data_IF_021954201293
#
_entry.id   IF_021954201293
#
_cell.length_a   1.000
_cell.length_b   1.000
_cell.length_c   1.000
_cell.angle_alpha   90.00
_cell.angle_beta   90.00
_cell.angle_gamma   90.00
#
_symmetry.space_group_name_H-M   'P 1'
#
loop_
_entity.id
_entity.type
_entity.pdbx_description
1 polymer ?
#
# COMPACT_ATOMS: atom_id res chain seq x y z
N UNK A 1 9.89 8.65 8.21
CA UNK A 1 8.21 8.07 8.70
C UNK A 1 7.47 10.07 8.71
N UNK A 2 7.71 10.04 7.46
CA UNK A 2 7.12 11.36 7.07
C UNK A 2 6.21 11.62 5.93
N UNK A 3 6.56 10.33 5.36
CA UNK A 3 5.24 10.07 4.18
C UNK A 3 4.13 9.58 4.22
N UNK A 4 4.00 8.53 5.23
CA UNK A 4 2.69 8.17 5.16
C UNK A 4 1.65 9.20 6.33
N UNK A 5 2.13 10.21 7.22
CA UNK A 5 1.00 10.55 7.68
C UNK A 5 0.42 12.29 6.60
N UNK A 6 1.51 12.33 5.32
CA UNK A 6 1.62 13.43 4.38
C UNK A 6 0.39 12.73 3.80
N UNK A 7 0.38 11.37 3.13
CA UNK A 7 -0.33 10.70 2.56
C UNK A 7 -1.49 10.49 2.79
N UNK A 8 -1.60 10.71 4.39
CA UNK A 8 -3.09 10.29 4.80
C UNK A 8 -3.97 11.48 4.81
N UNK A 9 -3.42 12.41 5.24
CA UNK A 9 -3.86 13.98 5.10
C UNK A 9 -4.22 14.53 3.50
N UNK A 10 -3.32 13.94 2.84
CA UNK A 10 -3.92 14.02 0.96
C UNK A 10 -5.12 13.39 0.50
N UNK A 11 -5.35 12.11 1.28
CA UNK A 11 -6.43 11.25 1.07
C UNK A 11 -7.64 11.44 1.74
N UNK A 12 -7.50 12.03 3.10
CA UNK A 12 -8.44 11.82 3.52
C UNK A 12 -9.38 13.50 3.37
N UNK A 13 -9.80 13.94 2.05
CA UNK A 13 -10.56 14.87 2.04
C UNK A 13 -11.52 14.46 1.04
N UNK A 14 -12.47 14.33 0.86
CA UNK A 14 -14.06 14.56 -0.51
C UNK A 14 -14.32 13.23 -1.16
N UNK A 15 -13.34 12.68 -1.57
CA UNK A 15 -14.05 11.65 -2.84
C UNK A 15 -13.73 9.94 -2.83
N UNK A 16 -14.59 9.97 -1.45
CA UNK A 16 -14.86 8.40 -1.15
C UNK A 16 -16.41 7.86 -0.83
N UNK A 17 -16.72 6.77 -2.37
CA UNK A 17 -17.73 6.36 -2.48
C UNK A 17 -18.45 4.72 -1.71
N UNK A 18 -19.47 4.60 -2.02
CA UNK A 18 -20.72 4.48 -0.92
C UNK A 18 -20.24 2.92 -0.13
N UNK A 19 -19.44 2.17 -0.31
CA UNK A 19 -18.28 1.12 -0.41
C UNK A 19 -17.12 1.55 0.91
N UNK A 20 -16.55 2.76 0.52
CA UNK A 20 -15.56 3.41 1.40
C UNK A 20 -16.16 4.57 2.71
N UNK A 21 -17.27 4.59 2.59
CA UNK A 21 -17.67 5.41 3.04
C UNK A 21 -18.21 5.22 4.92
N UNK A 22 -17.87 3.71 4.68
CA UNK A 22 -17.74 3.63 6.46
C UNK A 22 -16.58 3.60 7.24
N UNK A 23 -15.14 3.46 6.28
CA UNK A 23 -14.36 3.35 6.62
C UNK A 23 -13.83 4.78 6.84
N UNK A 24 -14.82 6.01 5.88
CA UNK A 24 -14.12 6.93 5.96
C UNK A 24 -14.78 7.96 6.72
N UNK A 25 -16.53 8.14 7.05
CA UNK A 25 -16.44 8.08 8.33
C UNK A 25 -16.21 7.72 9.71
N UNK A 26 -15.52 6.57 9.92
CA UNK A 26 -14.49 6.09 11.05
C UNK A 26 -13.43 6.91 10.91
N UNK A 27 -12.80 7.04 9.58
CA UNK A 27 -11.32 8.15 10.25
C UNK A 27 -11.57 9.74 9.87
N UNK A 28 -13.08 10.37 9.35
CA UNK A 28 -13.10 11.57 9.56
C UNK A 28 -13.59 12.04 10.59
N UNK A 29 -14.60 10.86 11.25
CA UNK A 29 -14.94 11.33 12.63
C UNK A 29 -14.00 11.40 13.99
N UNK A 30 -13.01 10.36 14.06
CA UNK A 30 -12.11 10.21 14.78
C UNK A 30 -10.35 10.61 14.39
N UNK A 31 -10.03 11.18 13.45
CA UNK A 31 -8.60 11.27 12.86
C UNK A 31 -7.90 11.10 14.21
N UNK A 32 -7.92 12.11 15.11
CA UNK A 32 -7.23 11.97 15.86
C UNK A 32 -7.35 11.02 17.07
N UNK A 33 -7.72 9.86 17.05
CA UNK A 33 -7.78 8.39 18.24
C UNK A 33 -7.41 7.46 17.48
N UNK A 34 -7.00 7.24 16.06
CA UNK A 34 -6.66 6.40 15.11
C UNK A 34 -4.76 6.26 15.10
N UNK A 35 -4.35 5.36 15.46
CA UNK A 35 -2.86 5.01 15.77
C UNK A 35 -2.53 4.25 13.75
N UNK A 36 -1.36 4.58 13.21
CA UNK A 36 -1.40 5.34 12.17
C UNK A 36 -1.15 3.35 11.53
N UNK A 37 -0.97 2.38 12.34
CA UNK A 37 -1.15 1.14 11.93
C UNK A 37 -3.09 1.03 11.67
N UNK A 38 -3.86 1.58 12.34
CA UNK A 38 -5.06 1.24 12.13
C UNK A 38 -5.61 1.63 10.98
N UNK A 39 -4.98 2.86 11.06
CA UNK A 39 -5.32 3.79 9.67
C UNK A 39 -4.87 2.94 8.20
N UNK A 40 -3.91 2.07 8.35
CA UNK A 40 -3.06 1.32 7.01
C UNK A 40 -4.08 0.13 7.19
N UNK A 41 -4.49 -0.22 7.87
CA UNK A 41 -5.57 -1.51 8.37
C UNK A 41 -7.10 -1.27 7.46
N UNK A 42 -7.09 -0.28 7.42
CA UNK A 42 -8.60 0.36 7.30
C UNK A 42 -8.88 0.65 5.88
N UNK A 43 -7.41 1.40 5.11
CA UNK A 43 -7.11 1.40 4.15
C UNK A 43 -7.05 0.22 3.18
N UNK A 44 -6.19 -0.65 3.66
CA UNK A 44 -5.87 -2.22 3.13
C UNK A 44 -7.11 -2.75 3.21
N UNK A 45 -8.13 -2.97 4.09
CA UNK A 45 -9.39 -3.69 4.10
C UNK A 45 -10.01 -3.02 2.91
N UNK A 46 -10.25 -2.12 2.31
CA UNK A 46 -10.99 -1.46 1.22
C UNK A 46 -10.11 -0.82 0.81
N UNK A 47 -8.86 -1.24 -0.16
CA UNK A 47 -8.23 -1.03 -1.04
C UNK A 47 -8.59 -0.88 -2.31
N UNK A 48 -8.56 -0.01 -2.73
CA UNK A 48 -9.12 0.34 -4.29
C UNK A 48 -8.25 1.30 -5.28
N UNK A 49 -7.40 0.34 -6.01
CA UNK A 49 -5.96 0.82 -6.98
C UNK A 49 -6.74 2.38 -7.91
N UNK A 50 -7.76 2.34 -8.60
CA UNK A 50 -8.32 2.96 -9.97
C UNK A 50 -9.07 4.24 -8.96
N UNK A 51 -8.83 4.42 -7.40
CA UNK A 51 -9.23 5.57 -6.78
C UNK A 51 -8.33 6.57 -6.40
N UNK A 52 -7.39 5.73 -6.00
CA UNK A 52 -5.97 6.32 -5.43
C UNK A 52 -4.64 6.41 -6.22
N UNK A 53 -4.50 6.03 -7.75
CA UNK A 53 -3.88 5.87 -8.49
C UNK A 53 -2.65 5.61 -8.61
N UNK A 54 -2.41 4.46 -9.37
CA UNK A 54 -1.70 3.65 -9.33
C UNK A 54 -0.22 3.22 -8.73
N UNK A 55 0.69 4.77 -9.00
CA UNK A 55 1.96 4.77 -8.35
C UNK A 55 1.47 5.28 -6.28
N UNK A 56 0.66 5.76 -6.42
CA UNK A 56 0.63 6.16 -5.34
C UNK A 56 0.35 4.64 -4.61
N UNK A 57 -0.67 3.97 -4.91
CA UNK A 57 -1.19 2.66 -4.29
C UNK A 57 0.01 2.06 -4.54
N UNK A 58 0.98 1.99 -4.96
CA UNK A 58 1.94 1.35 -4.70
C UNK A 58 3.29 1.43 -3.70
N UNK A 59 3.17 3.23 -3.67
CA UNK A 59 4.06 3.50 -2.67
C UNK A 59 3.56 3.21 -1.32
N UNK A 60 1.97 3.16 -0.87
CA UNK A 60 1.44 3.15 0.38
C UNK A 60 1.71 1.60 0.24
N UNK A 61 1.37 0.35 -0.38
CA UNK A 61 1.76 -0.41 -0.42
C UNK A 61 3.31 -1.02 0.22
N UNK A 62 4.58 -0.63 0.03
CA UNK A 62 5.85 -0.53 0.41
C UNK A 62 5.79 -0.12 1.83
N UNK A 63 5.37 0.94 1.82
CA UNK A 63 5.08 1.79 3.27
C UNK A 63 4.20 0.41 4.42
N UNK A 64 3.45 -0.02 4.15
CA UNK A 64 2.61 -1.10 4.69
C UNK A 64 3.70 -1.96 5.29
N UNK A 65 4.76 -2.61 3.99
CA UNK A 65 5.67 -3.95 4.31
C UNK A 65 6.40 -3.81 5.04
N UNK A 66 7.23 -2.27 4.49
CA UNK A 66 8.50 -2.27 5.54
C UNK A 66 8.96 -0.90 6.77
N UNK A 67 7.48 0.02 6.71
CA UNK A 67 7.67 0.67 7.87
C UNK A 67 6.63 0.57 8.14
N UNK A 68 5.39 0.43 8.66
CA UNK A 68 4.60 0.51 9.56
C UNK A 68 3.69 -0.44 10.21
N UNK A 69 4.51 -0.21 11.94
CA UNK A 69 4.87 -1.04 12.85
C UNK A 69 3.12 -1.75 13.26
N UNK A 70 2.70 -2.61 12.49
CA UNK A 70 1.71 -3.24 12.83
C UNK A 70 1.88 -4.20 14.18
N UNK A 71 0.99 -4.06 14.95
CA UNK A 71 0.57 -4.75 16.21
C UNK A 71 1.33 -6.36 15.89
N UNK A 72 2.25 -7.09 16.41
CA UNK A 72 2.60 -8.61 15.45
C UNK A 72 1.27 -9.93 15.85
N UNK A 73 0.27 -9.50 16.60
CA UNK A 73 -0.95 -10.55 16.16
C UNK A 73 -1.66 -10.15 14.88
N UNK A 74 -1.72 -9.17 13.95
CA UNK A 74 -2.49 -8.77 12.96
C UNK A 74 -1.48 -8.19 11.84
N UNK A 75 0.51 -7.92 11.87
CA UNK A 75 1.04 -7.89 11.51
C UNK A 75 1.10 -8.54 9.92
N UNK A 76 1.36 -10.21 9.75
CA UNK A 76 1.06 -11.01 8.93
C UNK A 76 -0.22 -10.66 7.92
N UNK A 77 -1.60 -10.67 8.67
CA UNK A 77 -2.59 -10.51 7.74
C UNK A 77 -2.30 -9.29 7.08
N UNK A 78 -2.15 -8.62 7.56
CA UNK A 78 -1.51 -6.50 6.52
C UNK A 78 -0.61 -6.84 5.36
N UNK A 79 0.69 -7.51 5.69
CA UNK A 79 1.63 -7.53 4.76
C UNK A 79 1.50 -8.59 3.84
N UNK A 80 0.74 -9.44 3.99
CA UNK A 80 0.34 -10.91 2.85
C UNK A 80 -0.28 -10.04 1.75
N UNK A 81 -1.45 -9.29 2.48
CA UNK A 81 -2.66 -8.36 2.11
C UNK A 81 -2.05 -7.51 0.60
N UNK A 82 -0.61 -6.50 1.44
CA UNK A 82 -0.31 -5.81 0.47
C UNK A 82 0.65 -5.92 -0.34
N UNK A 83 1.70 -7.66 0.39
CA UNK A 83 2.48 -8.27 -0.99
C UNK A 83 1.45 -8.46 -1.83
N UNK A 84 0.12 -9.25 -1.75
CA UNK A 84 -0.65 -9.69 -2.93
C UNK A 84 -1.42 -8.50 -3.92
N UNK A 85 -1.40 -7.17 -3.24
CA UNK A 85 -1.75 -6.36 -3.99
C UNK A 85 -0.50 -5.92 -4.64
N UNK A 86 0.49 -5.86 -4.69
CA UNK A 86 1.93 -5.19 -5.19
C UNK A 86 1.89 -6.45 -6.22
N UNK A 87 1.43 -8.02 -6.23
CA UNK A 87 1.55 -8.95 -7.10
C UNK A 87 0.53 -8.56 -8.34
N UNK A 88 -0.14 -8.41 -7.48
CA UNK A 88 -1.58 -7.98 -8.77
C UNK A 88 -1.37 -6.72 -9.94
N UNK A 89 -0.80 -5.26 -9.25
CA UNK A 89 -0.19 -3.76 -9.62
C UNK A 89 0.69 -4.73 -10.51
N UNK A 90 1.68 -5.13 -10.52
CA UNK A 90 2.96 -5.65 -11.48
C UNK A 90 2.74 -6.89 -12.43
N UNK A 91 1.60 -7.04 -12.47
CA UNK A 91 0.63 -8.30 -12.68
C UNK A 91 1.97 -9.72 -12.54
N UNK A 92 2.39 -10.07 -11.88
CA UNK A 92 3.15 -11.74 -11.53
C UNK A 92 2.19 -12.48 -11.68
N UNK A 93 2.40 -13.42 -12.13
CA UNK A 93 1.77 -15.17 -12.02
C UNK A 93 1.74 -15.89 -10.72
N UNK A 94 0.71 -15.92 -9.91
CA UNK A 94 0.85 -16.45 -8.78
C UNK A 94 1.92 -17.39 -8.35
N UNK A 95 2.81 -18.09 -8.84
CA UNK A 95 4.37 -18.46 -8.37
C UNK A 95 5.49 -17.50 -7.83
N UNK A 96 5.09 -16.29 -8.61
CA UNK A 96 6.35 -15.64 -7.82
C UNK A 96 5.38 -14.73 -6.15
N UNK A 97 6.08 -15.17 -5.55
CA UNK A 97 5.40 -14.10 -3.82
C UNK A 97 7.08 -13.00 -3.79
N UNK A 98 5.90 -12.15 -3.40
CA UNK A 98 6.75 -10.78 -3.07
C UNK A 98 6.90 -10.86 -1.68
N UNK A 99 8.50 -10.61 -1.26
CA UNK A 99 8.15 -10.59 0.18
C UNK A 99 9.20 -9.20 0.59
N UNK A 100 9.23 -9.27 2.07
CA UNK A 100 9.64 -8.02 2.59
C UNK A 100 11.27 -7.31 2.00
N UNK A 101 12.26 -7.92 1.67
CA UNK A 101 13.60 -7.55 0.38
C UNK A 101 13.22 -6.94 -0.88
N UNK A 102 12.17 -8.13 -2.02
CA UNK A 102 11.64 -7.45 -2.79
C UNK A 102 11.10 -5.83 -2.65
N UNK A 103 10.43 -5.83 -1.65
CA UNK A 103 9.52 -4.26 -1.56
C UNK A 103 11.04 -3.48 -1.18
N UNK A 104 11.82 -3.89 -0.33
CA UNK A 104 12.73 -3.12 -0.29
C UNK A 104 13.54 -2.40 -1.33
N UNK A 105 14.02 -3.39 -2.20
CA UNK A 105 14.46 -3.36 -3.50
C UNK A 105 13.51 -1.86 -4.32
N UNK A 106 12.87 -2.82 -4.50
CA UNK A 106 11.43 -1.43 -5.00
C UNK A 106 11.34 -0.43 -4.24
N UNK A 107 11.32 0.07 -3.34
CA UNK A 107 11.81 1.47 -2.71
C UNK A 107 12.87 1.78 -3.30
N UNK A 108 13.89 1.23 -3.01
CA UNK A 108 15.27 2.11 -3.71
C UNK A 108 15.52 2.40 -4.95
N UNK A 109 14.91 1.51 -6.10
CA UNK A 109 14.55 1.75 -7.15
C UNK A 109 13.44 3.23 -7.65
N UNK A 110 12.43 3.22 -6.87
CA UNK A 110 11.48 4.41 -6.58
C UNK A 110 12.29 6.15 -6.52
N UNK A 111 12.97 5.66 -5.29
CA UNK A 111 14.23 6.91 -4.54
C UNK A 111 15.69 7.00 -5.73
N UNK A 112 16.12 6.19 -6.82
CA UNK A 112 16.59 6.07 -7.63
C UNK A 112 15.92 6.85 -8.86
N UNK A 113 14.61 7.08 -8.57
CA UNK A 113 13.61 8.02 -9.52
C UNK A 113 12.72 6.98 -10.97
N UNK A 114 13.07 5.86 -10.44
CA UNK A 114 12.37 4.56 -11.60
C UNK A 114 10.77 4.69 -11.24
N UNK A 115 10.21 4.74 -12.26
CA UNK A 115 8.71 4.80 -12.43
C UNK A 115 7.92 2.89 -11.87
N UNK A 116 7.09 2.87 -11.71
CA UNK A 116 6.37 1.80 -11.61
C UNK A 116 6.00 1.36 -12.80
N UNK A 117 6.28 2.14 -13.81
CA UNK A 117 6.48 1.07 -15.16
C UNK A 117 7.41 0.60 -15.27
N UNK A 118 9.03 1.32 -15.05
CA UNK A 118 10.58 0.57 -14.96
C UNK A 118 10.24 -0.37 -14.34
N UNK A 119 9.79 -0.53 -13.21
CA UNK A 119 9.55 -1.67 -12.00
C UNK A 119 8.81 -2.82 -12.20
N UNK A 120 8.14 -2.82 -13.20
CA UNK A 120 6.98 -3.51 -13.73
C UNK A 120 7.95 -4.05 -14.72
N UNK A 121 8.53 -3.66 -15.71
CA UNK A 121 9.11 -4.32 -17.11
C UNK A 121 10.78 -5.12 -16.11
N UNK A 122 10.75 -4.58 -14.78
CA UNK A 122 12.13 -5.07 -14.45
C UNK A 122 11.99 -7.18 -13.94
N UNK A 123 10.82 -6.85 -13.61
CA UNK A 123 10.06 -7.87 -12.91
C UNK A 123 9.44 -8.75 -14.22
N UNK A 124 8.91 -8.49 -15.15
CA UNK A 124 8.13 -9.11 -16.22
C UNK A 124 9.31 -9.82 -16.46
N UNK A 125 10.84 -9.57 -16.58
CA UNK A 125 11.59 -10.05 -17.55
C UNK A 125 12.34 -11.19 -16.80
N UNK A 126 11.94 -11.72 -15.58
CA UNK A 126 12.26 -12.88 -14.75
C UNK A 126 11.39 -14.23 -14.98
N UNK A 127 12.13 -15.01 -16.08
CA UNK A 127 11.57 -16.31 -15.64
C UNK A 127 11.06 -17.14 -14.69
N UNK A 128 9.82 -17.17 -14.89
CA UNK A 128 9.55 -18.49 -13.52
C UNK A 128 10.44 -19.57 -13.81
#
# INVERSE_FOLDING_TARGET
>A
MKKISEFFRKFIPERITSSTEKAHEKIVKNPCYLLEWEMAGIVLDNFNVPMIGEDLAFEFLLDAINFIPFPLSIRRKYVLKAEGFIEELLGLSGDHEIHMDEAAVMEEMLREGKTLEDIRNSYKKIPA
#
